data_IF_805188066492
#
_entry.id   IF_805188066492
#
_cell.length_a   1.000
_cell.length_b   1.000
_cell.length_c   1.000
_cell.angle_alpha   90.00
_cell.angle_beta   90.00
_cell.angle_gamma   90.00
#
_symmetry.space_group_name_H-M   'P 1'
#
loop_
_entity.id
_entity.type
_entity.pdbx_description
1 polymer ?
#
# COMPACT_ATOMS: atom_id res chain seq x y z
N UNK A 1 -46.79 16.70 -24.09
CA UNK A 1 -47.39 15.82 -24.20
C UNK A 1 -46.60 14.28 -24.84
N UNK A 2 -45.16 13.94 -24.14
CA UNK A 2 -45.44 12.07 -24.87
C UNK A 2 -45.48 11.74 -26.43
N UNK A 3 -44.43 11.28 -26.64
CA UNK A 3 -44.25 9.92 -26.51
C UNK A 3 -44.59 9.31 -27.85
N UNK A 4 -43.65 7.74 -28.48
CA UNK A 4 -42.39 7.48 -28.04
C UNK A 4 -42.42 5.91 -28.39
N UNK A 5 -41.22 5.34 -28.57
CA UNK A 5 -40.89 4.60 -28.77
C UNK A 5 -41.14 3.86 -30.57
N UNK A 6 -40.22 2.81 -31.57
CA UNK A 6 -39.94 1.74 -32.09
C UNK A 6 -40.03 0.27 -32.03
N UNK A 7 -40.51 0.18 -32.97
CA UNK A 7 -40.24 -1.98 -32.65
C UNK A 7 -39.17 -2.50 -33.68
N UNK A 8 -38.30 -3.54 -33.19
CA UNK A 8 -37.75 -4.11 -33.55
C UNK A 8 -38.27 -5.51 -34.51
N UNK A 9 -37.22 -5.91 -35.39
CA UNK A 9 -37.57 -6.71 -36.22
C UNK A 9 -36.61 -8.33 -36.12
N UNK A 10 -36.77 -9.55 -35.99
CA UNK A 10 -36.32 -10.41 -36.02
C UNK A 10 -35.89 -11.61 -37.14
N UNK A 11 -34.25 -11.73 -37.48
CA UNK A 11 -34.41 -12.69 -38.57
C UNK A 11 -33.62 -14.35 -37.82
N UNK A 12 -34.46 -14.86 -38.27
CA UNK A 12 -33.64 -16.88 -37.92
C UNK A 12 -32.87 -16.94 -39.23
N UNK A 13 -32.03 -17.12 -39.03
CA UNK A 13 -31.36 -18.45 -39.93
C UNK A 13 -31.01 -20.07 -40.10
N UNK A 14 -31.61 -21.04 -40.42
CA UNK A 14 -31.39 -22.60 -40.45
C UNK A 14 -30.44 -22.62 -41.09
N UNK A 15 -30.01 -24.06 -40.75
CA UNK A 15 -28.79 -24.98 -41.08
C UNK A 15 -29.27 -25.37 -42.69
N UNK A 16 -28.36 -26.42 -43.12
CA UNK A 16 -28.21 -27.09 -44.44
C UNK A 16 -27.14 -28.47 -44.08
N UNK A 17 -27.49 -29.36 -44.59
CA UNK A 17 -27.05 -30.74 -44.90
C UNK A 17 -26.51 -31.43 -46.16
N UNK A 18 -25.63 -32.03 -46.05
CA UNK A 18 -25.40 -32.92 -47.13
C UNK A 18 -25.00 -34.15 -47.11
N UNK A 19 -25.05 -35.16 -47.76
CA UNK A 19 -24.96 -36.93 -48.25
C UNK A 19 -24.38 -36.94 -49.23
N UNK A 20 -23.28 -38.23 -49.31
CA UNK A 20 -23.42 -39.66 -48.72
C UNK A 20 -21.94 -40.20 -49.65
N UNK A 21 -21.03 -40.51 -49.15
CA UNK A 21 -20.26 -41.31 -49.42
C UNK A 21 -19.07 -42.78 -48.69
N UNK A 22 -19.45 -43.90 -49.01
CA UNK A 22 -18.28 -44.59 -48.15
C UNK A 22 -17.55 -45.65 -48.71
N UNK A 23 -16.47 -46.16 -48.91
CA UNK A 23 -15.84 -47.60 -49.32
C UNK A 23 -14.45 -47.78 -48.70
N UNK A 24 -14.73 -49.03 -48.22
CA UNK A 24 -13.37 -50.21 -47.96
C UNK A 24 -12.26 -49.59 -47.69
N UNK A 25 -11.19 -50.23 -46.91
CA UNK A 25 -9.78 -50.46 -46.16
C UNK A 25 -9.01 -50.99 -46.77
N UNK A 26 -7.58 -51.31 -46.56
CA UNK A 26 -6.70 -51.77 -46.44
C UNK A 26 -5.68 -51.75 -45.38
N UNK A 27 -5.43 -53.12 -44.61
CA UNK A 27 -4.15 -52.62 -43.81
C UNK A 27 -2.87 -52.46 -44.01
N UNK A 28 -1.89 -51.66 -43.30
CA UNK A 28 -0.68 -51.50 -43.74
C UNK A 28 0.00 -49.89 -42.34
N UNK A 29 0.88 -50.77 -41.94
CA UNK A 29 1.54 -50.05 -40.66
C UNK A 29 2.67 -49.03 -41.97
N UNK A 30 2.63 -47.98 -41.28
CA UNK A 30 3.36 -46.77 -41.60
C UNK A 30 4.09 -45.74 -39.79
N UNK A 31 5.00 -46.04 -39.30
CA UNK A 31 4.92 -44.73 -38.46
C UNK A 31 5.09 -43.91 -39.07
N UNK A 32 4.59 -42.62 -38.49
CA UNK A 32 4.66 -41.01 -38.96
C UNK A 32 4.68 -40.62 -37.34
N UNK A 33 5.54 -39.65 -36.89
CA UNK A 33 5.57 -38.81 -35.78
C UNK A 33 4.45 -37.60 -35.76
N UNK A 34 3.64 -37.08 -34.97
CA UNK A 34 3.65 -35.60 -34.67
C UNK A 34 2.98 -35.64 -33.26
N UNK A 35 2.76 -34.90 -32.84
CA UNK A 35 3.24 -34.82 -31.31
C UNK A 35 2.43 -34.74 -30.04
N UNK A 36 2.90 -35.70 -29.00
CA UNK A 36 1.68 -35.51 -27.85
C UNK A 36 1.95 -33.95 -27.31
N UNK A 37 0.65 -33.30 -26.63
CA UNK A 37 1.18 -32.48 -25.96
C UNK A 37 1.86 -32.54 -24.56
N UNK A 38 3.14 -32.14 -24.50
CA UNK A 38 3.63 -32.33 -23.47
C UNK A 38 3.12 -31.46 -22.15
N UNK A 39 2.24 -31.82 -21.10
CA UNK A 39 1.72 -30.94 -20.08
C UNK A 39 3.08 -30.87 -19.05
N UNK A 40 3.33 -29.35 -19.11
CA UNK A 40 4.42 -28.98 -18.34
C UNK A 40 4.39 -29.23 -17.20
N UNK A 41 4.37 -29.87 -16.28
CA UNK A 41 3.96 -30.16 -14.69
C UNK A 41 5.18 -28.91 -14.08
N UNK A 42 4.52 -27.46 -13.64
CA UNK A 42 4.92 -26.73 -13.01
C UNK A 42 5.32 -27.86 -11.50
N UNK A 43 6.42 -27.99 -10.78
CA UNK A 43 6.87 -28.11 -9.91
C UNK A 43 7.04 -27.06 -8.75
N UNK A 44 5.40 -27.26 -7.94
CA UNK A 44 5.28 -26.62 -6.69
C UNK A 44 5.64 -26.77 -5.88
N UNK A 45 7.88 -26.52 -5.36
CA UNK A 45 8.23 -26.72 -4.49
C UNK A 45 8.58 -24.86 -4.02
N UNK A 46 8.69 -24.92 -2.69
CA UNK A 46 8.17 -23.55 -1.97
C UNK A 46 9.72 -23.12 -1.93
N UNK A 47 10.48 -21.95 -2.74
CA UNK A 47 11.66 -20.95 -2.94
C UNK A 47 11.54 -20.42 -1.12
N UNK A 48 12.37 -21.52 -0.39
CA UNK A 48 12.84 -21.24 0.48
C UNK A 48 13.38 -19.82 0.76
N UNK A 49 13.03 -18.90 1.49
CA UNK A 49 14.22 -17.75 1.22
C UNK A 49 15.04 -17.57 2.00
N UNK A 50 16.16 -18.22 1.55
CA UNK A 50 17.40 -18.64 2.11
C UNK A 50 17.84 -17.15 3.04
N UNK A 51 18.38 -17.19 4.07
CA UNK A 51 18.82 -15.94 4.59
C UNK A 51 20.39 -15.57 3.55
N UNK A 52 20.28 -14.78 2.44
CA UNK A 52 21.04 -14.26 1.86
C UNK A 52 22.08 -13.59 2.81
N UNK A 53 23.42 -14.13 2.91
CA UNK A 53 24.50 -13.71 3.97
C UNK A 53 24.89 -12.24 3.63
N UNK A 54 24.33 -11.62 3.91
CA UNK A 54 25.12 -9.58 3.79
C UNK A 54 26.41 -9.69 3.50
N UNK A 55 26.32 -9.20 2.06
CA UNK A 55 28.00 -9.52 1.67
C UNK A 55 28.09 -7.82 1.73
N UNK A 56 28.67 -7.01 1.27
CA UNK A 56 29.44 -5.61 1.98
C UNK A 56 28.45 -4.31 1.74
N UNK A 57 27.81 -3.73 2.80
CA UNK A 57 27.51 -2.29 2.16
C UNK A 57 28.86 -1.24 2.58
N UNK A 58 28.77 -1.22 0.71
CA UNK A 58 30.01 -0.12 0.56
C UNK A 58 29.61 1.08 -0.17
N UNK A 59 30.00 2.35 -0.20
CA UNK A 59 29.57 3.12 -0.65
C UNK A 59 27.92 3.82 -0.12
N UNK A 60 27.86 3.41 0.95
CA UNK A 60 26.95 4.26 1.78
C UNK A 60 27.26 5.98 2.24
N UNK A 61 26.15 6.83 1.86
CA UNK A 61 26.77 8.35 1.62
C UNK A 61 26.10 9.06 2.95
N UNK A 62 27.43 9.84 3.69
CA UNK A 62 27.52 10.22 4.90
C UNK A 62 26.56 11.41 4.71
N UNK A 63 25.76 11.98 5.69
CA UNK A 63 25.58 13.79 5.75
C UNK A 63 26.66 14.31 6.07
N UNK A 64 26.58 15.47 6.50
CA UNK A 64 28.12 16.83 6.54
C UNK A 64 28.02 16.19 8.22
N UNK A 65 26.87 15.51 8.93
CA UNK A 65 27.37 14.62 9.95
C UNK A 65 27.47 13.21 10.30
N UNK A 66 27.88 12.75 9.17
CA UNK A 66 27.94 11.24 9.55
C UNK A 66 26.98 10.11 9.37
N UNK A 67 25.59 10.77 9.00
CA UNK A 67 24.56 9.78 8.83
C UNK A 67 24.27 9.44 7.47
N UNK A 68 24.32 8.02 7.10
CA UNK A 68 23.65 7.47 5.97
C UNK A 68 21.90 8.27 5.73
N UNK A 69 21.70 8.67 4.81
CA UNK A 69 20.35 9.63 4.86
C UNK A 69 19.21 8.29 3.69
N UNK A 70 18.06 8.17 4.53
CA UNK A 70 16.82 7.24 3.52
C UNK A 70 15.67 8.86 3.39
N UNK A 71 15.68 8.17 1.98
CA UNK A 71 13.83 9.19 1.98
C UNK A 71 12.97 8.30 1.69
N UNK A 72 11.33 8.33 2.41
CA UNK A 72 10.57 7.62 2.45
C UNK A 72 9.43 8.45 1.49
N UNK A 73 8.87 7.91 0.85
CA UNK A 73 7.99 8.66 -0.34
C UNK A 73 6.80 8.29 0.06
N UNK A 74 5.64 8.20 1.18
CA UNK A 74 4.39 7.70 1.67
C UNK A 74 3.42 7.87 0.33
N UNK A 75 2.66 7.24 -0.09
CA UNK A 75 1.31 6.78 -0.79
C UNK A 75 1.01 8.05 -2.00
N UNK A 76 1.95 8.66 -2.35
CA UNK A 76 1.77 9.85 -3.55
C UNK A 76 1.52 9.54 -4.83
N UNK A 77 0.39 8.85 -4.72
CA UNK A 77 -0.55 8.13 -5.91
C UNK A 77 -1.61 8.98 -6.49
N UNK A 78 -2.43 8.79 -7.38
CA UNK A 78 -3.01 9.48 -8.05
C UNK A 78 -4.52 9.68 -7.78
N UNK A 79 -4.83 8.38 -6.62
CA UNK A 79 -5.95 8.22 -5.85
C UNK A 79 -5.97 9.29 -4.61
N UNK A 80 -5.42 9.51 -4.52
CA UNK A 80 -5.35 10.49 -3.23
C UNK A 80 -4.36 12.14 -3.59
N UNK A 81 -4.08 12.60 -5.10
CA UNK A 81 -3.59 13.70 -5.68
C UNK A 81 -4.76 14.68 -6.22
N UNK A 82 -5.50 13.95 -6.69
CA UNK A 82 -7.03 14.96 -7.29
C UNK A 82 -6.91 15.67 -8.19
N UNK A 83 -6.81 15.37 -9.49
CA UNK A 83 -7.15 16.75 -10.67
C UNK A 83 -6.90 15.19 -12.19
N UNK A 84 -6.24 14.25 -12.26
CA UNK A 84 -5.70 14.04 -13.63
C UNK A 84 -6.86 12.33 -13.50
N UNK A 85 -8.08 11.96 -13.42
CA UNK A 85 -8.85 10.91 -12.85
C UNK A 85 -9.68 10.21 -13.69
N UNK A 86 -9.89 9.02 -14.94
CA UNK A 86 -10.94 8.64 -15.34
C UNK A 86 -12.03 8.16 -14.68
N UNK A 87 -11.63 7.27 -13.47
CA UNK A 87 -12.88 6.23 -12.87
C UNK A 87 -13.11 6.78 -11.20
N UNK A 88 -12.91 7.67 -10.46
CA UNK A 88 -13.39 8.70 -9.55
C UNK A 88 -13.37 7.69 -8.64
N UNK A 89 -12.38 7.43 -8.09
CA UNK A 89 -12.08 6.02 -6.78
C UNK A 89 -11.15 7.06 -6.10
N UNK A 90 -11.83 8.01 -5.22
CA UNK A 90 -11.11 9.18 -4.36
C UNK A 90 -11.54 9.41 -3.13
N UNK A 91 -10.15 8.99 -2.08
CA UNK A 91 -9.86 10.08 -1.14
C UNK A 91 -9.04 11.11 -0.79
N UNK A 92 -9.97 12.28 -1.37
CA UNK A 92 -9.89 13.23 -1.38
C UNK A 92 -10.02 14.15 -0.15
N UNK A 93 -9.21 14.53 0.75
CA UNK A 93 -9.56 15.13 2.17
C UNK A 93 -10.54 15.81 2.14
N UNK A 94 -11.15 15.40 3.42
CA UNK A 94 -12.54 15.81 4.16
C UNK A 94 -12.18 17.80 4.40
N UNK A 95 -12.85 18.22 3.58
CA UNK A 95 -13.21 19.58 3.25
C UNK A 95 -11.73 20.55 2.22
N UNK A 96 -11.18 19.85 1.26
CA UNK A 96 -10.79 21.02 0.30
C UNK A 96 -10.37 20.21 -1.16
N UNK A 97 -11.06 20.41 -2.25
CA UNK A 97 -10.37 20.47 -3.23
C UNK A 97 -8.73 20.66 -3.56
N UNK A 98 -8.06 20.69 -4.35
CA UNK A 98 -7.19 21.03 -4.68
C UNK A 98 -5.78 20.93 -3.65
N UNK A 99 -5.65 19.86 -3.03
CA UNK A 99 -4.59 20.14 -2.31
C UNK A 99 -3.23 19.31 -2.96
N UNK A 100 -3.18 18.27 -3.71
CA UNK A 100 -2.83 17.36 -4.83
C UNK A 100 -2.19 17.89 -6.02
N UNK A 101 -3.15 19.27 -5.87
CA UNK A 101 -3.23 19.46 -7.56
C UNK A 101 -1.20 19.78 -7.85
N UNK A 102 -0.88 20.56 -9.22
CA UNK A 102 0.08 20.77 -9.84
C UNK A 102 1.32 20.88 -8.97
N UNK A 103 1.42 22.47 -8.53
CA UNK A 103 1.40 22.40 -7.26
C UNK A 103 2.77 21.71 -6.44
N UNK A 104 1.87 21.51 -5.67
CA UNK A 104 1.99 19.92 -4.63
C UNK A 104 2.71 18.81 -5.88
N UNK A 105 2.26 18.06 -6.55
CA UNK A 105 2.87 17.07 -7.64
C UNK A 105 4.45 17.50 -7.75
N UNK A 106 4.55 18.75 -8.55
CA UNK A 106 5.56 19.24 -8.99
C UNK A 106 7.03 19.71 -7.44
N UNK A 107 6.40 20.04 -6.37
CA UNK A 107 7.24 20.18 -5.17
C UNK A 107 7.65 18.97 -4.93
N UNK A 108 6.96 17.95 -4.98
CA UNK A 108 7.24 16.33 -4.82
C UNK A 108 8.12 15.83 -5.69
N UNK A 109 7.92 15.99 -6.81
CA UNK A 109 8.95 15.52 -7.98
C UNK A 109 10.29 16.05 -8.19
N UNK A 110 10.16 17.55 -7.42
CA UNK A 110 11.86 18.16 -7.70
C UNK A 110 12.39 17.84 -6.01
N UNK A 111 11.89 17.72 -5.08
CA UNK A 111 12.40 16.93 -4.11
C UNK A 111 12.96 15.93 -4.09
N UNK A 112 12.30 14.81 -4.98
CA UNK A 112 13.35 13.58 -5.20
C UNK A 112 14.28 14.08 -6.49
N UNK A 113 14.30 15.01 -6.89
CA UNK A 113 15.32 15.26 -8.04
C UNK A 113 16.63 15.60 -7.07
N UNK A 114 16.40 16.45 -6.35
CA UNK A 114 17.38 17.31 -5.08
C UNK A 114 17.59 16.26 -4.75
N UNK A 115 17.11 15.30 -3.76
CA UNK A 115 17.78 14.37 -3.13
C UNK A 115 18.99 13.49 -3.96
N UNK A 116 17.80 13.06 -4.98
CA UNK A 116 19.11 12.26 -5.98
C UNK A 116 20.01 12.77 -6.42
N UNK A 117 19.83 14.31 -6.63
CA UNK A 117 21.38 14.88 -6.98
C UNK A 117 22.56 14.73 -5.56
N UNK A 118 21.90 15.53 -4.75
CA UNK A 118 22.23 15.22 -3.31
C UNK A 118 22.97 14.11 -3.03
N UNK A 119 22.08 13.26 -3.01
CA UNK A 119 22.71 11.62 -2.69
C UNK A 119 22.41 10.77 -3.96
N UNK A 120 23.30 10.91 -4.82
CA UNK A 120 23.26 9.69 -5.77
C UNK A 120 22.57 8.34 -5.52
N UNK A 121 23.55 7.52 -4.61
CA UNK A 121 23.32 6.61 -4.22
C UNK A 121 22.15 6.02 -2.86
N UNK A 122 21.65 7.74 -2.47
CA UNK A 122 20.49 7.24 -1.54
C UNK A 122 19.34 6.47 -1.85
N UNK A 123 19.34 5.71 -0.65
CA UNK A 123 18.05 4.96 -0.65
C UNK A 123 16.54 6.01 -0.78
N UNK A 124 16.11 5.25 -1.67
CA UNK A 124 14.69 6.31 -1.37
C UNK A 124 13.55 5.08 -1.61
N UNK A 125 12.84 4.63 -0.68
CA UNK A 125 11.54 4.03 -0.27
C UNK A 125 9.78 4.70 -0.75
N UNK A 126 9.18 4.08 -1.83
CA UNK A 126 8.30 4.27 -2.39
C UNK A 126 7.14 3.38 -1.86
N UNK A 127 6.16 4.43 -1.09
CA UNK A 127 4.75 3.32 -0.17
C UNK A 127 3.91 3.40 -1.67
N UNK A 128 3.42 2.68 -2.16
CA UNK A 128 2.09 2.22 -2.65
C UNK A 128 1.15 1.50 -2.10
N UNK A 129 0.00 2.26 -1.85
CA UNK A 129 -1.54 1.52 -1.10
C UNK A 129 -2.11 1.33 -2.41
N UNK A 130 -2.50 -0.15 -1.80
CA UNK A 130 -2.38 -1.42 -2.98
C UNK A 130 -3.88 -2.60 -2.58
N UNK A 131 -4.95 -1.82 -2.58
CA UNK A 131 -5.93 -2.64 -2.16
C UNK A 131 -6.77 -3.77 -2.88
N UNK A 132 -7.05 -4.59 -2.75
CA UNK A 132 -8.44 -5.42 -3.57
C UNK A 132 -9.44 -4.90 -3.48
N UNK A 133 -10.51 -5.03 -4.71
CA UNK A 133 -11.82 -4.83 -4.64
C UNK A 133 -12.69 -5.21 -3.54
N UNK A 134 -13.34 -4.57 -2.43
CA UNK A 134 -14.34 -4.59 -1.71
C UNK A 134 -13.37 -5.42 -0.41
N UNK A 135 -12.21 -4.44 -0.25
CA UNK A 135 -11.28 -4.52 0.64
C UNK A 135 -11.64 -3.83 2.30
N UNK A 136 -11.27 -4.45 3.28
CA UNK A 136 -12.37 -4.37 4.65
C UNK A 136 -12.23 -3.26 5.23
N UNK A 137 -11.45 -2.08 4.75
CA UNK A 137 -10.80 -0.72 5.26
C UNK A 137 -12.58 0.43 4.09
N UNK A 138 -13.18 -0.52 3.24
CA UNK A 138 -13.97 0.53 2.14
C UNK A 138 -15.37 0.09 2.82
N UNK A 139 -15.94 1.82 2.47
CA UNK A 139 -17.25 2.19 3.19
C UNK A 139 -18.15 1.11 2.13
N UNK A 140 -18.42 0.55 0.69
CA UNK A 140 -18.92 0.20 0.25
C UNK A 140 -19.07 -1.38 0.47
N UNK A 141 -17.77 -1.53 0.98
CA UNK A 141 -17.63 -3.24 1.62
C UNK A 141 -18.23 -3.43 2.84
N UNK A 142 -18.23 -2.43 4.27
CA UNK A 142 -18.77 -2.32 4.93
C UNK A 142 -20.19 -2.31 5.07
N UNK A 143 -20.69 -1.82 3.69
CA UNK A 143 -22.18 -1.12 3.64
C UNK A 143 -22.77 -2.27 3.05
N UNK A 144 -22.21 -3.07 2.27
CA UNK A 144 -22.78 -4.67 1.30
C UNK A 144 -22.64 -5.28 2.81
N UNK A 145 -21.92 -5.64 3.33
CA UNK A 145 -22.10 -6.94 4.82
C UNK A 145 -23.76 -6.17 5.89
N UNK A 146 -23.93 -5.11 5.37
CA UNK A 146 -25.48 -4.71 6.43
C UNK A 146 -25.15 -4.45 7.59
N UNK A 147 -23.83 -3.65 7.96
CA UNK A 147 -22.94 -3.58 9.26
C UNK A 147 -23.56 -2.26 9.71
N UNK A 148 -23.54 -0.95 8.89
CA UNK A 148 -24.33 0.07 9.01
C UNK A 148 -25.20 0.87 8.25
N UNK A 149 -26.28 1.16 8.11
CA UNK A 149 -26.65 2.32 6.79
C UNK A 149 -26.36 3.77 6.85
N UNK A 150 -25.15 3.97 6.08
CA UNK A 150 -24.20 5.09 5.99
C UNK A 150 -25.36 6.51 5.73
N UNK A 151 -24.70 7.77 6.95
CA UNK A 151 -25.19 8.81 5.95
C UNK A 151 -24.07 9.70 6.27
N UNK A 152 -23.82 10.92 5.05
CA UNK A 152 -22.46 11.24 4.59
C UNK A 152 -21.97 12.71 5.24
N UNK A 153 -22.37 12.20 6.97
CA UNK A 153 -21.66 13.31 7.62
C UNK A 153 -20.95 13.19 8.89
N UNK A 154 -19.61 13.08 9.12
CA UNK A 154 -18.74 13.30 9.88
C UNK A 154 -17.08 12.79 10.16
N UNK A 155 -16.70 12.97 9.12
CA UNK A 155 -15.31 12.21 9.28
C UNK A 155 -15.34 10.44 9.14
N UNK A 156 -13.97 9.75 9.40
CA UNK A 156 -14.04 8.46 9.11
C UNK A 156 -14.51 7.75 10.21
N UNK A 157 -15.72 7.22 10.39
CA UNK A 157 -16.05 6.22 11.23
C UNK A 157 -15.36 4.83 11.42
N UNK A 158 -15.43 4.49 12.75
CA UNK A 158 -14.78 3.28 13.18
C UNK A 158 -15.66 2.29 13.55
N UNK A 159 -15.31 1.04 12.44
CA UNK A 159 -15.83 -0.09 13.00
C UNK A 159 -14.92 -0.92 13.76
N UNK A 160 -15.34 -2.15 14.27
CA UNK A 160 -14.48 -3.24 15.06
C UNK A 160 -14.61 -4.34 13.81
N UNK A 161 -13.09 -4.75 14.05
CA UNK A 161 -13.01 -5.70 13.01
C UNK A 161 -12.50 -7.13 14.02
N UNK A 162 -13.77 -7.86 14.16
CA UNK A 162 -13.29 -9.55 14.15
C UNK A 162 -12.70 -10.50 13.53
N UNK A 163 -10.97 -10.40 13.33
CA UNK A 163 -10.32 -11.12 12.73
C UNK A 163 -10.29 -12.70 13.72
N UNK A 164 -10.30 -13.67 12.90
CA UNK A 164 -10.02 -14.94 12.91
C UNK A 164 -9.01 -14.97 13.22
N UNK A 165 -8.10 -15.69 14.22
CA UNK A 165 -6.81 -16.66 14.62
C UNK A 165 -5.99 -16.87 13.35
N UNK A 166 -6.82 -17.63 11.95
CA UNK A 166 -6.17 -17.67 10.99
C UNK A 166 -5.61 -16.38 10.57
N UNK A 167 -6.43 -15.58 10.30
CA UNK A 167 -6.38 -14.80 9.23
C UNK A 167 -5.22 -13.56 10.35
N UNK A 168 -5.05 -13.35 11.52
CA UNK A 168 -4.20 -12.71 12.62
C UNK A 168 -3.03 -13.49 12.37
N UNK A 169 -3.13 -14.11 12.16
CA UNK A 169 -1.39 -15.20 11.81
C UNK A 169 -0.96 -15.37 10.69
N UNK A 170 -1.90 -15.13 10.01
CA UNK A 170 -1.57 -15.12 8.41
C UNK A 170 -0.12 -13.86 8.02
N UNK A 171 1.27 -14.29 7.27
CA UNK A 171 1.47 -14.17 6.30
C UNK A 171 1.35 -13.09 5.26
N UNK A 172 -0.08 -13.22 4.49
CA UNK A 172 -0.33 -12.69 3.35
C UNK A 172 -0.29 -13.62 1.66
N UNK A 173 0.13 -14.98 2.39
CA UNK A 173 0.84 -15.68 0.95
C UNK A 173 -0.62 -16.23 0.19
N UNK A 174 -2.18 -16.22 0.94
CA UNK A 174 -2.64 -16.71 0.29
C UNK A 174 -4.36 -15.66 0.52
N UNK A 175 -3.81 -14.42 -0.84
CA UNK A 175 -5.26 -13.55 -1.10
C UNK A 175 -6.15 -14.11 -1.00
N UNK A 176 -7.32 -15.05 -1.25
CA UNK A 176 -8.15 -15.62 -1.87
C UNK A 176 -9.00 -15.66 -0.08
N UNK A 177 -8.04 -16.77 0.40
CA UNK A 177 -9.02 -17.37 2.02
C UNK A 177 -9.24 -16.62 3.00
N UNK A 178 -9.32 -14.65 3.51
CA UNK A 178 -9.78 -14.29 4.15
C UNK A 178 -10.57 -13.66 4.09
N UNK A 179 -10.74 -13.60 2.99
CA UNK A 179 -12.23 -12.61 2.40
C UNK A 179 -13.73 -13.46 3.15
N UNK A 180 -13.91 -14.91 3.09
CA UNK A 180 -14.99 -15.23 3.79
C UNK A 180 -15.04 -15.44 5.17
N UNK A 181 -13.91 -15.41 5.70
CA UNK A 181 -13.30 -15.73 6.93
C UNK A 181 -13.42 -14.70 8.21
N UNK A 182 -12.92 -13.35 7.97
CA UNK A 182 -13.32 -12.21 8.35
C UNK A 182 -15.00 -11.37 8.78
N UNK A 183 -15.43 -11.62 10.00
CA UNK A 183 -16.37 -11.10 10.29
C UNK A 183 -16.38 -9.52 10.37
N UNK A 184 -17.07 -8.77 9.95
CA UNK A 184 -16.88 -7.22 10.38
C UNK A 184 -18.10 -7.27 11.38
N UNK A 185 -17.58 -6.69 12.78
CA UNK A 185 -18.74 -6.67 13.51
C UNK A 185 -19.09 -4.96 14.82
N UNK A 186 -20.27 -4.94 14.18
CA UNK A 186 -20.44 -3.79 14.41
C UNK A 186 -21.56 -3.37 15.24
N UNK A 187 -21.35 -3.40 16.97
CA UNK A 187 -22.01 -2.12 17.48
C UNK A 187 -21.27 -1.68 18.63
N UNK A 188 -20.59 -0.53 18.94
CA UNK A 188 -19.88 -0.38 20.30
C UNK A 188 -21.05 -1.04 20.99
N UNK A 189 -20.49 -2.16 22.19
CA UNK A 189 -20.69 -2.33 23.51
C UNK A 189 -20.04 -3.33 23.93
N UNK A 190 -19.28 -2.52 25.22
CA UNK A 190 -18.15 -2.89 26.28
C UNK A 190 -18.21 -3.87 26.89
N UNK A 191 -18.71 -5.46 26.26
CA UNK A 191 -19.10 -6.68 26.91
C UNK A 191 -18.96 -7.83 24.90
N UNK A 192 -18.61 -7.64 23.62
CA UNK A 192 -18.29 -7.85 23.12
C UNK A 192 -16.92 -8.65 23.10
N UNK A 193 -16.59 -9.53 24.45
CA UNK A 193 -15.34 -10.11 24.29
C UNK A 193 -15.97 -11.54 23.22
N UNK A 194 -15.11 -11.41 21.94
CA UNK A 194 -15.61 -11.98 20.90
C UNK A 194 -15.35 -13.73 21.45
N UNK A 195 -15.78 -14.24 20.56
CA UNK A 195 -15.98 -15.64 20.97
C UNK A 195 -14.72 -16.27 20.63
N UNK A 196 -14.14 -17.39 21.55
CA UNK A 196 -12.94 -17.94 21.68
C UNK A 196 -12.62 -17.89 20.37
N UNK A 197 -11.09 -17.76 20.28
CA UNK A 197 -10.75 -17.75 18.97
C UNK A 197 -10.32 -16.50 17.62
N UNK A 198 -11.31 -14.97 18.29
CA UNK A 198 -11.21 -13.80 16.93
C UNK A 198 -10.00 -12.74 17.80
N UNK A 199 -9.42 -12.02 17.14
CA UNK A 199 -8.81 -10.97 17.72
C UNK A 199 -9.71 -9.49 17.14
N UNK A 200 -9.91 -8.68 18.11
CA UNK A 200 -10.21 -7.54 17.83
C UNK A 200 -9.52 -6.03 17.27
N UNK A 201 -9.67 -5.75 16.39
CA UNK A 201 -9.35 -4.32 15.82
C UNK A 201 -10.12 -3.02 15.69
N UNK A 202 -9.77 -1.77 15.77
CA UNK A 202 -10.37 -0.50 15.39
C UNK A 202 -10.04 -0.43 14.06
N UNK A 203 -10.34 -0.43 13.19
CA UNK A 203 -10.74 0.30 11.63
C UNK A 203 -11.57 0.91 11.05
N UNK A 204 -10.55 2.56 10.95
CA UNK A 204 -11.56 3.53 10.37
C UNK A 204 -11.97 3.38 8.68
N UNK A 205 -13.17 3.75 8.30
CA UNK A 205 -14.10 3.55 6.82
C UNK A 205 -13.22 4.30 5.98
N UNK A 206 -13.21 4.06 4.96
CA UNK A 206 -12.96 5.16 3.82
C UNK A 206 -13.75 4.78 2.49
N UNK A 207 -14.35 5.44 1.91
CA UNK A 207 -14.68 5.65 0.50
C UNK A 207 -13.14 4.38 -0.37
N UNK A 208 -14.31 3.63 -1.55
CA UNK A 208 -13.13 2.57 -2.55
C UNK A 208 -11.62 4.09 -3.09
N UNK A 209 -10.48 3.07 -3.07
CA UNK A 209 -9.82 4.14 -3.48
C UNK A 209 -8.55 3.15 -3.96
N UNK A 210 -7.69 3.70 -4.63
CA UNK A 210 -5.90 3.09 -4.79
C UNK A 210 -6.26 1.36 -5.44
N UNK A 211 -7.39 1.12 -5.54
CA UNK A 211 -7.71 -0.25 -6.29
C UNK A 211 -6.80 -1.02 -7.35
N UNK A 212 -6.32 -2.36 -6.53
CA UNK A 212 -5.03 -2.79 -7.43
C UNK A 212 -5.75 -2.65 -9.18
N UNK A 213 -4.89 -2.63 -10.01
CA UNK A 213 -4.82 -2.77 -11.39
C UNK A 213 -5.85 -1.70 -11.59
N UNK A 214 -6.06 -0.84 -10.99
CA UNK A 214 -6.70 0.42 -11.34
C UNK A 214 -5.84 1.95 -11.97
N UNK A 215 -6.12 2.66 -12.77
CA UNK A 215 -5.38 3.48 -13.09
C UNK A 215 -4.79 4.26 -11.99
N UNK A 216 -6.09 4.32 -10.90
CA UNK A 216 -5.72 5.14 -9.56
C UNK A 216 -4.34 4.89 -8.42
N UNK A 217 -4.25 3.96 -8.49
CA UNK A 217 -3.29 3.12 -7.82
C UNK A 217 -1.68 3.65 -8.31
N UNK A 218 -1.57 3.99 -9.50
CA UNK A 218 -0.50 4.77 -10.49
C UNK A 218 0.17 5.92 -9.11
N UNK A 219 1.59 5.92 -9.01
CA UNK A 219 2.25 7.30 -8.54
C UNK A 219 2.17 8.49 -9.12
N UNK A 220 2.08 9.61 -9.26
CA UNK A 220 1.65 10.96 -10.18
C UNK A 220 3.26 10.62 -10.59
N UNK A 221 2.95 11.09 -12.17
CA UNK A 221 3.50 11.25 -13.11
C UNK A 221 4.14 12.45 -13.52
N UNK A 222 6.32 11.87 -13.69
CA UNK A 222 6.97 12.02 -13.19
C UNK A 222 7.77 11.72 -12.09
N UNK A 223 6.98 11.22 -11.20
CA UNK A 223 8.03 10.66 -9.76
C UNK A 223 8.65 9.58 -9.73
N UNK A 224 8.34 8.18 -10.72
CA UNK A 224 9.04 7.17 -10.80
C UNK A 224 10.95 7.52 -11.67
N UNK A 225 9.93 8.29 -12.58
CA UNK A 225 11.75 8.80 -13.01
C UNK A 225 12.30 9.91 -12.70
N UNK A 226 11.77 10.46 -11.88
CA UNK A 226 12.82 11.47 -10.33
C UNK A 226 13.24 10.10 -9.81
N UNK A 227 12.81 9.40 -9.25
CA UNK A 227 13.23 8.49 -8.07
C UNK A 227 14.07 7.27 -8.61
N UNK A 228 14.68 7.63 -10.54
CA UNK A 228 15.42 6.88 -11.46
C UNK A 228 14.71 5.42 -11.66
N UNK A 229 13.56 5.23 -11.19
CA UNK A 229 12.89 3.87 -11.55
C UNK A 229 12.30 4.06 -12.79
N UNK A 230 12.03 2.51 -13.34
CA UNK A 230 11.57 2.06 -14.51
C UNK A 230 10.12 1.61 -14.84
N UNK A 231 9.36 2.33 -15.22
CA UNK A 231 7.66 2.37 -15.40
C UNK A 231 7.84 0.81 -16.13
N UNK A 232 6.83 -0.07 -15.25
CA UNK A 232 6.47 -1.89 -15.73
C UNK A 232 5.13 -1.37 -15.73
N UNK A 233 4.31 -2.07 -16.92
CA UNK A 233 2.75 -1.99 -17.03
C UNK A 233 2.13 -1.05 -16.49
N UNK A 234 1.12 -1.09 -16.46
CA UNK A 234 0.27 -0.11 -15.92
C UNK A 234 0.09 0.59 -14.55
N UNK A 235 0.93 0.43 -13.60
CA UNK A 235 0.24 0.56 -12.05
C UNK A 235 1.65 0.63 -11.39
N UNK A 236 2.76 -0.07 -12.00
CA UNK A 236 3.90 -0.33 -11.10
C UNK A 236 5.13 0.61 -11.88
N UNK A 237 5.71 1.07 -10.91
CA UNK A 237 7.39 1.68 -10.61
C UNK A 237 8.52 0.60 -10.46
N UNK A 238 9.08 -0.21 -11.38
CA UNK A 238 10.04 -1.31 -10.99
C UNK A 238 11.24 -0.49 -11.27
N UNK A 239 12.14 -1.53 -10.29
CA UNK A 239 13.82 -0.70 -9.33
C UNK A 239 14.20 -1.51 -11.01
N UNK A 240 15.20 -0.35 -11.21
CA UNK A 240 16.35 -1.28 -12.59
C UNK A 240 17.05 -2.18 -11.98
N UNK A 241 17.40 -3.39 -12.39
CA UNK A 241 18.94 -4.29 -12.48
C UNK A 241 19.79 -3.46 -11.92
N UNK A 242 20.38 -4.05 -10.52
CA UNK A 242 21.55 -3.62 -9.87
C UNK A 242 21.25 -2.25 -8.96
N UNK A 243 19.94 -1.23 -9.02
CA UNK A 243 19.70 -0.63 -8.70
C UNK A 243 18.44 -0.98 -7.03
N UNK A 244 18.52 -2.52 -6.70
CA UNK A 244 17.57 -2.84 -5.62
C UNK A 244 18.26 -1.95 -4.08
N UNK A 245 19.10 -1.65 -4.03
CA UNK A 245 19.55 -0.87 -3.14
C UNK A 245 19.53 0.58 -2.74
N UNK A 246 19.53 1.28 -3.90
CA UNK A 246 18.45 2.34 -4.28
C UNK A 246 17.45 2.78 -4.45
N UNK A 247 16.80 1.85 -4.89
CA UNK A 247 15.14 1.99 -4.71
C UNK A 247 13.88 0.98 -4.42
N UNK A 248 13.26 0.97 -3.79
CA UNK A 248 12.22 0.08 -3.43
C UNK A 248 11.26 0.74 -3.56
N UNK A 249 9.64 -0.04 -4.29
CA UNK A 249 8.48 0.14 -3.81
C UNK A 249 7.61 -0.72 -2.56
N UNK A 250 7.00 -0.07 -1.80
CA UNK A 250 6.58 -0.67 -0.61
C UNK A 250 5.16 -1.12 -1.19
N UNK A 251 4.66 -2.17 -1.28
CA UNK A 251 2.97 -2.35 -1.41
C UNK A 251 2.59 -2.79 0.12
N UNK A 252 1.28 -2.22 0.16
CA UNK A 252 0.80 -2.52 1.43
C UNK A 252 -0.82 -2.36 1.22
N UNK A 253 -1.57 -2.42 2.13
CA UNK A 253 -3.06 -2.93 2.52
C UNK A 253 -3.85 -3.92 1.14
N UNK A 254 -2.79 -4.63 0.74
CA UNK A 254 -3.09 -5.77 -0.12
C UNK A 254 -3.85 -7.27 0.80
N UNK A 255 -3.78 -7.04 2.23
CA UNK A 255 -4.47 -8.06 2.75
C UNK A 255 -5.98 -7.87 2.52
N UNK A 256 -7.02 -8.29 2.31
CA UNK A 256 -8.77 -8.28 1.73
C UNK A 256 -9.31 -8.59 3.44
N UNK A 257 -8.37 -8.46 4.37
CA UNK A 257 -9.05 -8.52 5.83
C UNK A 257 -8.18 -7.55 6.82
N UNK A 258 -7.31 -6.93 6.38
CA UNK A 258 -6.37 -6.50 6.79
C UNK A 258 -5.91 -4.83 6.75
N UNK A 259 -5.83 -3.87 6.78
CA UNK A 259 -5.88 -2.39 6.57
C UNK A 259 -4.34 -2.26 6.70
N UNK A 260 -3.42 -1.42 5.92
CA UNK A 260 -2.31 -0.79 6.24
C UNK A 260 -1.97 0.75 6.36
N UNK A 261 -2.10 1.44 7.13
CA UNK A 261 -1.19 2.35 7.20
C UNK A 261 -0.39 2.70 7.08
N UNK A 262 0.93 2.16 7.61
CA UNK A 262 2.43 2.17 7.66
C UNK A 262 2.90 0.91 6.71
N UNK A 263 4.16 2.25 6.26
CA UNK A 263 5.00 0.84 5.26
C UNK A 263 6.02 0.38 5.95
N UNK A 264 6.07 0.12 7.14
CA UNK A 264 6.44 -0.45 8.31
C UNK A 264 5.99 -1.91 8.45
N UNK A 265 4.53 -1.60 8.89
CA UNK A 265 3.99 -2.66 9.56
C UNK A 265 2.23 -2.81 9.28
N UNK A 266 1.57 -3.58 9.21
CA UNK A 266 0.04 -3.46 8.75
C UNK A 266 -0.60 -3.44 10.40
N UNK A 267 -1.92 -2.93 9.93
CA UNK A 267 -2.68 -2.41 11.50
C UNK A 267 -2.81 -3.47 12.48
N UNK A 268 -2.39 -4.71 12.47
CA UNK A 268 -2.47 -5.42 13.57
C UNK A 268 -1.52 -4.37 14.49
N UNK A 269 -0.08 -3.91 14.27
CA UNK A 269 0.37 -3.27 15.07
C UNK A 269 -0.26 -2.29 15.08
N UNK A 270 -0.91 -1.72 15.23
CA UNK A 270 -1.31 0.11 15.99
C UNK A 270 -1.22 -0.42 17.24
N UNK A 271 -0.66 0.93 17.53
CA UNK A 271 -0.35 1.22 19.00
C UNK A 271 -1.93 0.99 19.92
N UNK A 272 -1.23 0.51 21.67
CA UNK A 272 -2.00 -0.32 22.37
C UNK A 272 -3.07 -0.96 21.87
N UNK A 273 -3.29 -1.85 20.68
CA UNK A 273 -4.10 -2.93 20.45
C UNK A 273 -3.37 -3.90 21.10
N UNK A 274 -4.14 -4.79 21.56
CA UNK A 274 -3.85 -6.44 22.24
C UNK A 274 -2.90 -7.37 20.84
N UNK A 275 -3.55 -7.00 19.87
CA UNK A 275 -2.81 -7.57 18.34
C UNK A 275 -1.27 -7.39 18.57
N UNK A 276 -0.91 -6.02 18.30
CA UNK A 276 0.36 -5.70 18.57
C UNK A 276 1.36 -6.28 19.55
N UNK A 277 0.69 -6.03 21.28
CA UNK A 277 1.28 -7.00 22.24
C UNK A 277 1.84 -8.57 22.09
N UNK A 278 0.73 -9.47 21.28
CA UNK A 278 0.84 -10.58 21.35
C UNK A 278 1.54 -10.77 19.92
N UNK A 279 1.63 -9.86 19.15
CA UNK A 279 2.57 -9.96 17.51
C UNK A 279 4.36 -9.71 18.20
N UNK A 280 4.43 -9.07 18.98
CA UNK A 280 5.77 -8.64 19.39
C UNK A 280 6.21 -9.48 20.86
N UNK A 281 4.94 -9.86 21.16
CA UNK A 281 5.55 -10.96 22.30
C UNK A 281 6.00 -12.64 22.13
N UNK A 282 5.20 -12.36 21.07
CA UNK A 282 5.08 -13.71 20.64
C UNK A 282 6.68 -14.24 19.51
N UNK A 283 7.50 -13.28 18.99
CA UNK A 283 8.73 -13.05 17.76
C UNK A 283 8.06 -13.17 16.77
N UNK A 284 6.07 -12.79 16.28
CA UNK A 284 5.67 -12.87 15.03
C UNK A 284 6.07 -11.21 14.12
N UNK A 285 6.40 -10.67 15.02
CA UNK A 285 5.68 -9.42 14.36
C UNK A 285 6.70 -9.22 13.05
N UNK A 286 7.46 -10.08 12.36
CA UNK A 286 7.72 -9.94 11.17
C UNK A 286 6.08 -10.32 9.93
N UNK A 287 5.88 -11.38 10.24
CA UNK A 287 4.00 -11.67 9.56
C UNK A 287 2.86 -10.66 9.37
N UNK A 288 3.70 -9.13 10.09
CA UNK A 288 2.56 -7.91 9.98
C UNK A 288 4.10 -6.97 8.92
N UNK A 289 4.80 -6.94 8.86
CA UNK A 289 6.15 -6.59 8.34
C UNK A 289 6.09 -6.24 6.50
N UNK A 290 6.26 -4.97 6.44
CA UNK A 290 5.73 -4.46 4.83
C UNK A 290 6.54 -4.29 4.32
N UNK A 291 8.12 -4.39 5.20
CA UNK A 291 9.93 -4.68 5.03
C UNK A 291 10.22 -3.20 4.33
N UNK A 292 9.53 -2.56 5.20
CA UNK A 292 10.65 -1.38 4.89
C UNK A 292 11.62 -1.13 5.96
N UNK A 293 11.65 -1.60 7.26
CA UNK A 293 12.57 -0.79 8.37
C UNK A 293 14.10 -1.86 8.28
N UNK A 294 13.35 -2.93 7.88
CA UNK A 294 14.72 -4.01 7.43
C UNK A 294 15.18 -3.92 5.90
N UNK A 295 14.41 -2.96 4.81
CA UNK A 295 15.39 -2.84 3.85
C UNK A 295 16.54 -1.52 3.93
N UNK A 296 16.04 -0.42 4.99
CA UNK A 296 16.59 0.76 5.47
C UNK A 296 17.56 0.56 6.19
N UNK A 297 17.49 -0.76 7.06
CA UNK A 297 18.42 -1.35 8.39
C UNK A 297 19.60 -1.94 7.30
N UNK A 298 19.30 -3.13 5.78
CA UNK A 298 20.27 -3.50 5.33
C UNK A 298 20.77 -2.41 4.23
N UNK A 299 20.13 -1.09 4.08
CA UNK A 299 20.86 0.29 3.33
C UNK A 299 21.38 0.92 4.42
N UNK A 300 22.02 0.50 5.62
CA UNK A 300 22.69 1.41 7.14
C UNK A 300 21.83 2.31 7.04
N UNK A 301 20.62 2.57 7.25
CA UNK A 301 20.36 4.30 6.99
C UNK A 301 19.89 4.63 8.58
N UNK A 302 20.42 6.20 8.77
CA UNK A 302 20.08 6.30 10.28
C UNK A 302 19.47 7.33 10.09
N UNK A 303 19.19 8.03 9.06
CA UNK A 303 18.23 8.93 9.07
C UNK A 303 17.69 9.18 8.17
N UNK A 304 16.28 9.36 8.52
CA UNK A 304 14.98 9.12 7.28
C UNK A 304 14.22 10.61 7.10
N UNK A 305 14.44 11.17 6.03
CA UNK A 305 13.60 11.84 5.32
C UNK A 305 12.07 11.16 5.64
N UNK A 306 11.00 11.69 5.19
CA UNK A 306 9.71 11.29 5.61
C UNK A 306 8.83 12.31 4.96
N UNK A 307 7.97 12.17 3.98
CA UNK A 307 6.95 13.12 3.25
C UNK A 307 6.13 12.10 2.65
N UNK A 308 5.12 12.76 2.22
CA UNK A 308 3.73 11.77 1.47
C UNK A 308 2.50 12.60 2.03
N UNK A 309 1.32 11.33 1.77
CA UNK A 309 -0.16 11.61 1.72
C UNK A 309 -0.16 10.17 2.85
N UNK A 310 -1.03 10.49 4.30
CA UNK A 310 -1.51 11.60 4.98
C UNK A 310 -0.55 11.79 5.71
N UNK A 311 -0.46 13.33 6.14
CA UNK A 311 0.69 13.45 7.52
C UNK A 311 -0.28 13.40 8.82
N UNK A 312 -1.24 12.60 8.63
CA UNK A 312 -2.54 12.43 9.87
C UNK A 312 -2.51 11.23 9.67
N UNK A 313 -2.34 9.91 8.94
CA UNK A 313 -2.53 8.66 9.05
C UNK A 313 -0.74 8.06 7.93
N UNK A 314 -0.88 7.40 7.19
CA UNK A 314 0.02 6.39 6.37
C UNK A 314 1.53 7.12 6.95
N UNK A 315 1.94 8.42 6.54
CA UNK A 315 2.92 9.29 6.72
C UNK A 315 3.09 9.05 8.24
N UNK A 316 2.43 9.02 9.21
CA UNK A 316 2.07 9.21 10.47
C UNK A 316 2.36 7.97 11.01
N UNK A 317 1.77 6.89 10.79
CA UNK A 317 2.16 5.82 11.21
C UNK A 317 3.67 5.31 10.84
N UNK A 318 3.88 4.97 9.82
CA UNK A 318 5.07 5.15 8.95
C UNK A 318 6.25 5.58 9.82
N UNK A 319 6.68 6.61 10.16
CA UNK A 319 7.07 7.81 10.96
C UNK A 319 6.91 7.37 12.44
N UNK A 320 5.99 7.25 13.05
CA UNK A 320 5.83 6.32 14.73
C UNK A 320 6.37 4.84 14.96
N UNK A 321 6.03 4.29 13.81
CA UNK A 321 7.07 2.66 13.37
C UNK A 321 8.44 2.64 13.67
N UNK A 322 8.94 3.38 12.44
CA UNK A 322 10.18 3.79 12.83
C UNK A 322 11.41 4.13 13.79
N UNK A 323 10.16 4.43 15.13
CA UNK A 323 10.95 4.66 16.07
C UNK A 323 9.78 3.74 17.38
N UNK A 324 9.65 2.56 16.66
CA UNK A 324 8.82 2.02 17.95
C UNK A 324 10.29 0.55 17.87
N UNK A 325 10.78 1.19 19.01
CA UNK A 325 12.24 0.30 19.29
C UNK A 325 12.12 -0.98 19.86
N UNK A 326 10.77 -1.59 20.44
CA UNK A 326 10.26 -2.35 20.63
C UNK A 326 10.09 -3.30 19.17
N UNK A 327 9.58 -2.78 18.41
CA UNK A 327 9.35 -3.81 17.17
C UNK A 327 10.46 -3.48 16.17
N UNK A 328 11.13 -2.83 16.14
CA UNK A 328 12.61 -2.54 15.48
C UNK A 328 13.34 -3.88 16.03
N UNK A 329 13.47 -4.23 17.30
CA UNK A 329 14.56 -5.04 17.90
C UNK A 329 13.79 -6.95 16.98
N UNK A 330 12.76 -6.66 16.76
CA UNK A 330 12.11 -8.02 16.39
C UNK A 330 12.54 -7.94 14.36
N UNK A 331 12.37 -6.97 14.07
CA UNK A 331 12.54 -7.30 12.42
C UNK A 331 13.82 -6.91 12.22
N UNK A 332 14.59 -5.29 12.50
CA UNK A 332 15.39 -5.08 11.96
C UNK A 332 16.80 -4.69 13.17
N UNK A 333 16.98 -5.72 13.92
CA UNK A 333 18.82 -5.73 14.49
C UNK A 333 18.32 -4.73 15.29
N UNK A 334 17.12 -3.84 15.71
CA UNK A 334 17.44 -3.07 16.76
C UNK A 334 17.60 -1.55 16.60
N UNK A 335 17.59 -1.45 14.76
CA UNK A 335 17.63 -0.26 14.38
C UNK A 335 17.28 0.96 14.80
N UNK A 336 17.85 1.79 14.95
CA UNK A 336 17.54 3.32 15.76
C UNK A 336 17.86 4.45 14.47
N UNK A 337 16.55 4.84 13.94
CA UNK A 337 16.64 6.03 12.93
C UNK A 337 16.12 7.01 13.72
N UNK A 338 16.70 8.49 13.00
CA UNK A 338 16.49 9.68 13.54
C UNK A 338 15.43 10.35 12.11
N UNK A 339 13.77 10.66 12.40
CA UNK A 339 13.24 10.64 11.65
C UNK A 339 12.73 12.31 11.09
N UNK A 340 13.02 12.59 10.07
CA UNK A 340 12.25 14.24 9.99
C UNK A 340 10.97 13.90 8.90
N UNK A 341 9.66 14.43 8.96
CA UNK A 341 9.02 14.89 8.65
C UNK A 341 9.09 16.33 7.37
N UNK A 342 8.83 15.99 6.15
CA UNK A 342 9.36 17.36 5.15
C UNK A 342 7.89 17.88 5.07
N UNK A 343 7.24 18.40 5.44
CA UNK A 343 5.64 19.02 5.62
C UNK A 343 6.31 19.92 4.32
N UNK A 344 6.86 20.15 3.76
CA UNK A 344 6.39 21.19 2.91
C UNK A 344 5.99 20.32 1.26
N UNK A 345 5.99 18.77 1.41
CA UNK A 345 5.51 17.88 0.58
C UNK A 345 4.77 16.27 0.94
N UNK A 346 3.98 17.13 2.22
CA UNK A 346 3.03 16.61 2.57
C UNK A 346 1.94 17.49 3.13
N UNK A 347 0.57 16.84 3.29
CA UNK A 347 -0.40 16.96 3.72
C UNK A 347 -1.54 16.37 4.28
N UNK A 348 -2.73 16.22 5.41
CA UNK A 348 -3.51 15.85 5.71
C UNK A 348 -4.90 15.12 5.29
N UNK A 349 -5.64 14.07 5.42
CA UNK A 349 -6.80 13.65 5.10
C UNK A 349 -8.18 14.28 5.53
N UNK A 350 -7.69 14.63 7.05
CA UNK A 350 -8.72 14.57 8.19
C UNK A 350 -8.43 15.82 8.77
N UNK A 351 -6.85 15.92 9.64
CA UNK A 351 -6.16 17.12 9.86
C UNK A 351 -4.99 17.61 9.18
N UNK A 352 -3.77 18.25 9.57
CA UNK A 352 -2.97 18.75 8.84
C UNK A 352 -1.48 19.28 9.42
N UNK A 353 -0.43 19.07 9.38
CA UNK A 353 0.56 20.10 9.53
C UNK A 353 1.03 21.63 9.88
N UNK A 354 0.70 21.86 7.98
CA UNK A 354 0.43 23.39 7.30
C UNK A 354 0.19 24.63 7.53
N UNK A 355 0.96 25.42 7.32
CA UNK A 355 0.29 26.58 7.84
C UNK A 355 -0.01 27.80 7.03
N UNK A 356 -0.28 27.13 5.90
CA UNK A 356 -0.93 27.97 4.70
C UNK A 356 -1.93 27.62 3.63
N UNK A 357 -2.66 28.38 3.10
CA UNK A 357 -3.92 27.99 2.67
C UNK A 357 -4.73 26.87 1.92
N UNK A 358 -4.31 25.88 2.49
CA UNK A 358 -4.54 24.33 2.05
C UNK A 358 -4.82 23.30 3.41
N UNK A 359 -5.37 24.21 4.34
CA UNK A 359 -5.80 22.85 5.21
C UNK A 359 -6.21 23.80 6.70
N UNK A 360 -6.74 23.04 8.02
CA UNK A 360 -6.22 23.64 9.62
C UNK A 360 -5.15 23.29 9.82
N UNK A 361 -4.58 24.40 11.22
CA UNK A 361 -3.37 23.90 11.27
C UNK A 361 -3.67 22.79 12.52
N UNK A 362 -3.64 21.52 12.62
CA UNK A 362 -3.92 20.99 13.49
C UNK A 362 -2.81 21.05 15.04
N UNK A 363 -2.47 21.55 16.38
CA UNK A 363 -1.54 21.76 17.19
C UNK A 363 -1.07 20.38 17.64
N UNK A 364 -2.45 19.83 18.02
CA UNK A 364 -2.49 18.74 18.52
C UNK A 364 -1.39 17.47 17.56
N UNK A 365 -1.55 17.73 16.72
CA UNK A 365 -1.04 16.73 15.62
C UNK A 365 0.57 16.84 15.40
N UNK A 366 0.81 18.44 15.43
CA UNK A 366 2.33 18.78 15.53
C UNK A 366 2.58 18.63 17.38
N UNK A 367 2.03 18.08 17.82
CA UNK A 367 2.74 17.40 19.33
C UNK A 367 2.91 16.49 19.26
N UNK A 368 1.99 15.72 19.00
CA UNK A 368 1.93 13.92 18.80
C UNK A 368 3.37 13.65 17.94
N UNK A 369 3.58 15.05 17.10
CA UNK A 369 4.76 14.17 15.78
C UNK A 369 6.59 14.50 16.64
N UNK A 370 5.96 15.69 18.06
CA UNK A 370 7.30 16.57 18.83
C UNK A 370 7.35 15.47 19.95
N UNK A 371 6.25 14.82 20.28
CA UNK A 371 6.08 14.16 21.73
C UNK A 371 6.80 12.46 21.15
N UNK A 372 7.33 12.20 19.91
CA UNK A 372 7.66 11.03 19.17
C UNK A 372 9.19 11.60 19.14
N UNK A 373 10.42 12.69 19.63
CA UNK A 373 10.79 13.23 18.90
C UNK A 373 11.06 13.35 17.22
N UNK A 374 10.24 13.30 16.61
CA UNK A 374 10.42 13.53 15.03
C UNK A 374 10.65 14.75 14.76
N UNK A 375 11.96 15.23 14.42
CA UNK A 375 12.11 16.68 13.61
C UNK A 375 10.71 16.92 12.59
N UNK A 376 10.18 18.29 13.04
CA UNK A 376 9.19 18.59 11.43
C UNK A 376 9.71 19.73 11.08
N UNK A 377 10.18 19.54 9.64
CA UNK A 377 10.86 20.06 8.49
C UNK A 377 10.94 21.84 8.78
N UNK A 378 11.82 22.80 8.78
CA UNK A 378 11.66 24.11 8.55
C UNK A 378 12.10 24.67 6.89
N UNK A 379 11.55 25.96 7.16
CA UNK A 379 11.70 26.47 5.89
C UNK A 379 13.13 26.90 5.46
N UNK A 380 13.56 26.96 6.41
CA UNK A 380 14.74 27.72 6.79
C UNK A 380 15.73 26.88 6.79
N UNK A 381 15.86 25.72 8.18
CA UNK A 381 17.19 24.93 8.42
C UNK A 381 17.28 23.85 7.21
N UNK A 382 16.58 22.86 6.94
CA UNK A 382 16.54 22.10 6.12
C UNK A 382 16.53 22.00 4.86
N UNK A 383 17.11 22.89 4.11
CA UNK A 383 17.36 22.66 2.72
C UNK A 383 17.88 22.06 2.28
N UNK A 384 17.49 20.81 0.97
CA UNK A 384 18.08 19.84 0.33
C UNK A 384 19.00 20.79 -0.98
N UNK A 385 19.37 21.74 -0.15
CA UNK A 385 20.21 22.74 -1.30
C UNK A 385 21.81 22.35 -1.18
#
# INVERSE_FOLDING_TARGET
MLGGVSKPVFFKTAAAVFLIGATTGVEGRRKMFHPSAEETQFSDEPEVLEQESATPAQALLESADGETVGLVLVDIQKCFTGADHPTGLQLQTIGGEGKGGDKYKAAVVNLVRKFRKKYPNGPIAMGQDYHPAGHVSFVDEANRRGNHPYNEVGGPERVVLGMTRDTFDSNNEDFQKDREQTPVMTDKAANVQTEEGFVDMEQPLFPDHCIAGSPDVNFIDGLCDAAQGIRTGVDTCGVPEGDENKLRVIRKGFNMGIDSFSMVFDNRMLKDSDARKELIAGEKAHIASNGLAEWLHRQGVTKVFITGIADDFCVKSTAFDLLDTEAMAQIADKAAFKVVHLKETAYGIVRGLRDQDQGPLDNGLRKEYRDREIELSSVEKEKLD
#
